data_IF_632136912230
#
_entry.id   IF_632136912230
#
_cell.length_a   1.000
_cell.length_b   1.000
_cell.length_c   1.000
_cell.angle_alpha   90.00
_cell.angle_beta   90.00
_cell.angle_gamma   90.00
#
_symmetry.space_group_name_H-M   'P 1'
#
loop_
_entity.id
_entity.type
_entity.pdbx_description
1 polymer ?
#
# COMPACT_ATOMS: atom_id res chain seq x y z
N UNK A 1 -8.20 27.83 -3.90
CA UNK A 1 -7.68 26.65 -2.34
C UNK A 1 -8.50 26.07 -2.62
N UNK A 2 -8.27 24.79 -2.81
CA UNK A 2 -8.34 23.25 -2.43
C UNK A 2 -9.98 22.31 -2.29
N UNK A 3 -10.51 23.12 -3.47
CA UNK A 3 -12.21 21.92 -4.05
C UNK A 3 -11.41 21.29 -4.63
N UNK A 4 -10.33 20.41 -4.72
CA UNK A 4 -9.69 19.43 -5.65
C UNK A 4 -9.54 18.57 -4.73
N UNK A 5 -9.19 18.72 -3.61
CA UNK A 5 -8.59 18.14 -2.19
C UNK A 5 -9.64 17.31 -1.50
N UNK A 6 -10.85 18.37 -1.62
CA UNK A 6 -11.65 17.99 -0.87
C UNK A 6 -12.80 16.60 -0.92
N UNK A 7 -12.77 17.39 -2.81
CA UNK A 7 -13.55 16.43 -3.49
C UNK A 7 -13.28 14.89 -3.63
N UNK A 8 -11.96 14.83 -3.73
CA UNK A 8 -10.65 13.79 -4.09
C UNK A 8 -10.95 12.87 -2.43
N UNK A 9 -11.12 13.66 -1.34
CA UNK A 9 -11.71 13.14 -0.05
C UNK A 9 -12.67 12.45 -0.25
N UNK A 10 -13.86 13.15 -0.49
CA UNK A 10 -14.72 12.60 -0.20
C UNK A 10 -15.27 11.00 -1.30
N UNK A 11 -14.29 11.71 -2.82
CA UNK A 11 -14.44 10.13 -3.54
C UNK A 11 -14.22 8.94 -2.89
N UNK A 12 -12.88 8.78 -2.51
CA UNK A 12 -12.10 7.78 -1.74
C UNK A 12 -12.71 7.28 -0.73
N UNK A 13 -12.96 8.06 0.08
CA UNK A 13 -14.03 7.44 1.79
C UNK A 13 -15.38 7.37 0.99
N UNK A 14 -16.05 7.78 0.22
CA UNK A 14 -17.38 7.09 -0.49
C UNK A 14 -17.42 5.86 -1.43
N UNK A 15 -16.53 5.73 -2.27
CA UNK A 15 -16.21 4.37 -2.87
C UNK A 15 -15.63 3.45 -1.97
N UNK A 16 -15.20 3.49 -0.86
CA UNK A 16 -14.77 2.51 -0.06
C UNK A 16 -12.90 2.26 -0.37
N UNK A 17 -12.54 3.18 -1.39
CA UNK A 17 -10.93 3.06 -1.32
C UNK A 17 -9.81 3.09 0.03
N UNK A 18 -10.44 3.89 0.80
CA UNK A 18 -10.29 4.18 2.34
C UNK A 18 -11.14 4.16 3.20
N UNK A 19 -11.01 4.04 4.85
CA UNK A 19 -11.59 4.53 5.46
C UNK A 19 -11.39 5.70 6.26
N UNK A 20 -11.99 6.39 6.68
CA UNK A 20 -11.77 7.79 7.01
C UNK A 20 -10.88 7.81 8.00
N UNK A 21 -11.11 6.78 9.20
CA UNK A 21 -9.91 6.91 10.12
C UNK A 21 -8.44 6.43 9.67
N UNK A 22 -8.36 5.47 8.54
CA UNK A 22 -6.98 5.22 7.91
C UNK A 22 -6.39 6.61 7.08
N UNK A 23 -7.15 7.28 6.32
CA UNK A 23 -7.09 8.61 5.74
C UNK A 23 -6.40 9.44 6.86
N UNK A 24 -7.28 9.33 7.89
CA UNK A 24 -6.95 10.63 8.65
C UNK A 24 -5.52 10.38 9.62
N UNK A 25 -4.87 8.88 9.62
CA UNK A 25 -3.39 8.55 9.98
C UNK A 25 -2.42 8.72 9.15
N UNK A 26 -2.87 8.21 7.75
CA UNK A 26 -1.88 8.01 6.34
C UNK A 26 -1.63 9.47 6.18
N UNK A 27 -2.22 10.49 6.05
CA UNK A 27 -1.98 12.05 6.19
C UNK A 27 -1.19 12.44 7.46
N UNK A 28 -1.40 11.98 8.15
CA UNK A 28 -0.81 12.39 9.85
C UNK A 28 -1.59 13.24 10.44
N UNK A 29 -2.91 12.94 10.09
CA UNK A 29 -4.23 13.65 10.91
C UNK A 29 -4.58 13.10 12.52
N UNK A 30 -4.89 13.49 13.36
CA UNK A 30 -6.10 12.72 14.58
C UNK A 30 -7.21 12.04 13.36
N UNK A 31 -7.34 10.86 14.26
CA UNK A 31 -8.18 9.56 13.71
C UNK A 31 -9.81 10.13 13.56
N UNK A 32 -10.16 11.08 14.26
CA UNK A 32 -11.53 11.80 14.23
C UNK A 32 -11.61 13.22 12.82
N UNK A 33 -10.35 13.60 12.77
CA UNK A 33 -10.43 15.10 11.52
C UNK A 33 -11.44 14.92 10.94
N UNK A 34 -11.34 13.63 10.09
CA UNK A 34 -12.33 13.28 8.67
C UNK A 34 -13.91 12.73 9.14
N UNK A 35 -14.16 12.87 10.51
CA UNK A 35 -15.58 12.21 10.91
C UNK A 35 -16.85 12.74 10.13
N UNK A 36 -16.56 14.50 9.62
CA UNK A 36 -17.65 15.05 9.00
C UNK A 36 -17.19 15.25 7.13
N UNK A 37 -16.47 14.20 7.10
CA UNK A 37 -15.81 14.89 5.56
C UNK A 37 -16.37 14.23 4.43
N UNK A 38 -17.54 13.38 4.65
CA UNK A 38 -18.89 13.45 3.74
C UNK A 38 -19.97 14.41 3.38
N UNK A 39 -19.92 14.91 4.50
CA UNK A 39 -21.34 16.15 4.31
C UNK A 39 -20.67 17.51 4.11
N UNK A 40 -21.65 18.12 3.29
CA UNK A 40 -21.62 18.87 2.41
C UNK A 40 -20.94 20.38 3.27
N UNK A 41 -20.81 20.47 4.88
CA UNK A 41 -20.95 21.43 5.69
C UNK A 41 -19.43 21.21 6.14
N UNK A 42 -18.63 20.45 5.81
CA UNK A 42 -17.56 20.15 6.16
C UNK A 42 -16.58 21.48 5.98
N UNK A 43 -15.69 21.74 6.94
CA UNK A 43 -14.98 23.40 6.83
C UNK A 43 -13.39 22.76 7.59
N UNK A 44 -12.38 21.92 6.81
CA UNK A 44 -11.10 22.00 7.29
C UNK A 44 -10.40 22.67 7.58
N UNK A 45 -8.97 22.99 8.17
CA UNK A 45 -8.40 23.87 8.31
C UNK A 45 -7.30 23.55 7.10
N UNK A 46 -6.90 24.77 6.85
CA UNK A 46 -5.91 25.17 5.81
C UNK A 46 -4.66 23.48 6.18
N UNK A 47 -3.73 23.80 7.22
CA UNK A 47 -3.08 22.72 7.77
C UNK A 47 -3.35 21.35 7.60
N UNK A 48 -4.80 20.83 7.78
CA UNK A 48 -5.72 19.45 7.48
C UNK A 48 -5.82 19.26 5.98
N UNK A 49 -6.05 19.96 4.90
CA UNK A 49 -5.65 20.63 3.44
C UNK A 49 -4.72 20.12 2.71
N UNK A 50 -3.72 20.93 3.23
CA UNK A 50 -1.83 20.56 3.26
C UNK A 50 -1.61 18.88 3.37
N UNK A 51 -2.13 18.46 4.46
CA UNK A 51 -1.82 17.41 4.52
C UNK A 51 -2.38 16.56 3.72
N UNK A 52 -3.60 16.34 3.68
CA UNK A 52 -4.44 15.81 2.73
C UNK A 52 -4.16 16.08 1.62
N UNK A 53 -3.54 17.04 1.00
CA UNK A 53 -3.57 17.40 -0.47
C UNK A 53 -1.65 16.37 -0.94
N UNK A 54 -0.98 16.48 0.38
CA UNK A 54 0.33 16.13 0.23
C UNK A 54 0.32 14.44 -0.21
N UNK A 55 -0.54 14.32 0.71
CA UNK A 55 -1.03 12.50 1.02
C UNK A 55 -1.30 11.91 -0.49
N UNK A 56 -2.59 12.61 -0.92
CA UNK A 56 -2.98 12.19 -1.85
C UNK A 56 -2.30 12.83 -3.65
N UNK A 57 -1.39 13.49 -3.41
CA UNK A 57 -0.47 13.74 -4.01
C UNK A 57 0.55 12.49 -4.48
N UNK A 58 1.03 12.25 -2.81
CA UNK A 58 2.48 10.95 -3.26
C UNK A 58 1.85 10.26 -3.44
N UNK A 59 0.54 9.76 -3.03
CA UNK A 59 0.21 8.32 -3.27
C UNK A 59 -0.78 8.27 -5.36
N UNK A 60 0.03 8.14 -5.73
CA UNK A 60 -0.72 7.52 -7.10
C UNK A 60 -1.83 6.96 -7.41
N UNK A 61 -3.10 7.15 -8.08
CA UNK A 61 -4.19 6.00 -8.15
C UNK A 61 -3.58 4.75 -8.57
N UNK A 62 -2.20 4.24 -8.37
CA UNK A 62 -2.16 3.40 -8.67
C UNK A 62 -2.21 2.43 -7.55
N UNK A 63 -2.99 1.04 -7.92
CA UNK A 63 -3.34 0.35 -7.36
C UNK A 63 -1.78 -0.39 -6.54
N UNK A 64 -2.33 -0.53 -5.34
CA UNK A 64 -1.20 -0.66 -4.28
C UNK A 64 -0.93 -2.30 -4.57
N UNK A 65 -1.73 -3.10 -4.63
CA UNK A 65 -1.94 -4.41 -4.91
C UNK A 65 -1.68 -4.99 -6.47
N UNK A 66 -0.55 -5.33 -6.98
CA UNK A 66 -0.75 -5.58 -8.95
C UNK A 66 -1.78 -6.73 -8.86
N UNK A 67 -2.45 -7.02 -10.14
CA UNK A 67 -2.94 -8.27 -10.84
C UNK A 67 -2.30 -9.95 -10.25
N UNK A 68 -2.78 -10.13 -10.29
CA UNK A 68 -2.26 -12.14 -9.99
C UNK A 68 -1.18 -12.01 -11.51
N UNK A 69 -1.84 -12.07 -12.52
CA UNK A 69 -1.31 -12.44 -13.88
C UNK A 69 0.48 -11.38 -14.11
N UNK A 70 0.16 -10.31 -13.56
CA UNK A 70 1.51 -9.59 -13.47
C UNK A 70 2.49 -9.90 -12.88
N UNK A 71 2.22 -10.28 -11.37
CA UNK A 71 3.37 -11.32 -10.77
C UNK A 71 3.40 -12.38 -11.25
N UNK A 72 3.09 -13.04 -12.00
CA UNK A 72 2.83 -14.73 -12.70
C UNK A 72 3.88 -14.44 -13.94
N UNK A 73 4.03 -12.99 -14.46
CA UNK A 73 4.84 -12.84 -15.57
C UNK A 73 6.12 -12.38 -15.24
N UNK A 74 6.56 -11.38 -14.39
CA UNK A 74 7.47 -10.94 -13.00
C UNK A 74 8.31 -12.35 -12.95
N UNK A 75 7.76 -13.39 -12.67
CA UNK A 75 8.45 -14.04 -11.80
C UNK A 75 8.59 -15.11 -13.38
N UNK A 76 7.81 -15.62 -14.40
CA UNK A 76 8.43 -16.16 -15.74
C UNK A 76 10.07 -14.91 -15.96
N UNK A 77 10.18 -13.75 -16.01
CA UNK A 77 11.37 -13.24 -15.79
C UNK A 77 12.53 -12.74 -15.14
N UNK A 78 12.42 -13.74 -13.99
CA UNK A 78 13.40 -13.88 -13.12
C UNK A 78 13.06 -12.48 -12.28
N UNK A 79 12.01 -11.91 -12.00
CA UNK A 79 12.01 -10.97 -11.51
C UNK A 79 11.63 -10.92 -9.74
N UNK A 80 11.94 -10.38 -8.36
CA UNK A 80 11.99 -10.68 -6.72
C UNK A 80 10.36 -9.69 -7.23
N UNK A 81 9.52 -10.22 -6.05
CA UNK A 81 8.40 -9.78 -6.14
C UNK A 81 7.84 -9.61 -4.30
N UNK A 82 7.14 -8.91 -3.59
CA UNK A 82 6.22 -9.38 -2.79
C UNK A 82 5.00 -9.77 -2.98
N UNK A 83 5.05 -10.59 -1.66
CA UNK A 83 3.35 -11.23 -1.89
C UNK A 83 3.36 -11.05 -0.28
N UNK A 84 2.09 -10.15 0.05
CA UNK A 84 1.56 -9.94 1.21
C UNK A 84 0.50 -10.80 1.51
N UNK A 85 0.00 -10.95 2.85
CA UNK A 85 -1.14 -12.31 3.56
C UNK A 85 -1.99 -11.21 3.80
N UNK A 86 -2.85 -12.06 4.74
CA UNK A 86 -3.96 -11.42 4.83
C UNK A 86 -3.72 -10.64 6.26
N UNK A 87 -4.31 -9.58 6.58
CA UNK A 87 -4.06 -8.46 7.05
C UNK A 87 -4.42 -8.83 8.94
N UNK A 88 -5.19 -10.25 9.04
CA UNK A 88 -5.79 -11.03 10.48
C UNK A 88 -4.79 -12.05 10.46
N UNK A 89 -3.79 -12.20 9.78
CA UNK A 89 -3.22 -13.42 9.79
C UNK A 89 -1.63 -12.65 10.46
N UNK A 90 -0.52 -12.58 9.54
CA UNK A 90 0.74 -12.12 9.92
C UNK A 90 0.59 -10.50 9.63
N UNK A 91 -0.08 -10.12 8.52
CA UNK A 91 0.16 -8.62 8.02
C UNK A 91 1.49 -8.16 7.72
N UNK A 92 2.36 -9.50 6.83
CA UNK A 92 3.85 -9.39 6.56
C UNK A 92 3.64 -9.46 5.13
N UNK A 93 4.99 -8.86 4.33
CA UNK A 93 5.47 -9.21 2.91
C UNK A 93 6.76 -9.98 2.57
N UNK A 94 6.42 -11.07 2.39
CA UNK A 94 7.83 -11.90 2.03
C UNK A 94 8.25 -11.35 0.46
N UNK A 95 9.11 -11.66 0.58
CA UNK A 95 10.33 -11.28 -0.96
C UNK A 95 10.02 -12.44 -1.30
N UNK A 96 9.57 -12.62 -2.69
CA UNK A 96 9.80 -14.05 -3.34
C UNK A 96 10.50 -13.89 -4.48
N UNK A 97 11.06 -15.10 -4.89
CA UNK A 97 11.99 -15.12 -6.08
C UNK A 97 11.65 -16.67 -6.89
N UNK A 98 11.55 -16.96 -8.08
CA UNK A 98 11.62 -18.47 -8.48
C UNK A 98 13.22 -19.01 -7.79
N UNK A 99 12.78 -20.33 -7.35
CA UNK A 99 14.04 -20.78 -6.91
C UNK A 99 15.01 -20.72 -8.18
N UNK A 100 14.64 -21.37 -9.02
CA UNK A 100 15.36 -22.02 -10.27
C UNK A 100 16.39 -19.98 -10.86
N UNK A 101 15.61 -19.25 -10.37
CA UNK A 101 16.54 -17.45 -10.98
C UNK A 101 16.87 -16.94 -9.56
N UNK A 102 17.00 -17.80 -8.41
CA UNK A 102 17.64 -17.46 -7.54
C UNK A 102 19.38 -16.98 -8.15
N UNK A 103 19.58 -15.71 -7.50
CA UNK A 103 21.31 -15.46 -7.58
C UNK A 103 21.51 -15.30 -6.29
N UNK A 104 23.19 -15.27 -6.17
CA UNK A 104 24.13 -14.72 -5.00
C UNK A 104 23.38 -13.45 -4.46
N UNK A 105 23.14 -12.53 -5.62
CA UNK A 105 22.82 -10.69 -5.37
C UNK A 105 21.79 -11.14 -4.67
N UNK A 106 20.65 -11.32 -4.93
CA UNK A 106 19.47 -11.87 -4.63
C UNK A 106 18.94 -12.02 -3.37
N UNK A 107 19.90 -13.27 -2.92
CA UNK A 107 20.05 -14.23 -1.47
C UNK A 107 20.36 -13.10 -0.47
N UNK A 108 21.81 -12.23 -0.93
CA UNK A 108 22.00 -11.26 -0.06
C UNK A 108 21.22 -10.18 0.25
N UNK A 109 20.66 -9.74 -1.00
CA UNK A 109 19.81 -8.59 -0.80
C UNK A 109 18.35 -9.18 0.27
N UNK A 110 17.59 -10.13 0.23
CA UNK A 110 16.86 -11.26 0.62
C UNK A 110 17.58 -10.58 2.36
N UNK A 111 18.58 -11.48 2.58
CA UNK A 111 19.29 -11.91 4.12
C UNK A 111 19.59 -10.35 4.74
N UNK A 112 20.36 -8.87 3.89
CA UNK A 112 20.31 -7.59 4.03
C UNK A 112 19.13 -6.85 4.92
N UNK A 113 18.05 -6.87 3.52
CA UNK A 113 16.66 -6.29 3.77
C UNK A 113 15.31 -6.73 4.45
N UNK A 114 15.19 -7.91 4.19
CA UNK A 114 14.17 -8.87 4.29
C UNK A 114 14.06 -9.52 6.02
N UNK A 115 15.82 -9.82 6.35
CA UNK A 115 15.83 -9.63 8.21
C UNK A 115 15.30 -10.75 8.45
N UNK A 116 14.57 -11.82 7.64
CA UNK A 116 13.81 -12.91 8.21
C UNK A 116 14.62 -14.21 8.05
N UNK A 117 14.19 -15.35 7.84
CA UNK A 117 14.72 -16.83 7.79
C UNK A 117 14.26 -16.88 6.01
N UNK A 118 15.52 -17.70 5.08
CA UNK A 118 15.19 -17.46 3.66
C UNK A 118 14.58 -18.68 3.80
N UNK A 119 13.72 -19.28 3.36
CA UNK A 119 13.19 -20.22 2.80
C UNK A 119 13.47 -20.79 1.50
N UNK A 120 12.75 -21.82 1.13
CA UNK A 120 12.86 -22.82 0.24
C UNK A 120 11.54 -23.64 0.23
N UNK A 121 10.70 -22.63 -0.96
CA UNK A 121 9.17 -23.48 -0.93
C UNK A 121 9.22 -24.93 -2.23
N UNK A 122 9.28 -25.93 -1.51
CA UNK A 122 9.04 -27.08 -2.29
C UNK A 122 8.01 -28.09 -2.77
N UNK A 123 7.50 -28.52 -3.67
CA UNK A 123 6.12 -29.40 -3.25
C UNK A 123 6.40 -30.73 -3.04
N UNK A 124 5.41 -30.82 -1.78
CA UNK A 124 4.90 -32.29 -1.32
C UNK A 124 5.57 -33.98 -2.34
N UNK A 125 5.47 -33.40 -3.39
CA UNK A 125 6.26 -34.48 -4.82
C UNK A 125 6.97 -33.80 -6.10
#
# INVERSE_FOLDING_TARGET
MDTSVIARVRTLVEQGGMSRTALARAAGLHANSLRDCTKPSWNPTADTLDKLGRFLSDNDERPVIVGIEAIIEEARNGRMFILVDDEDRENEGDLVIPAQMATPQAINFMATHGRGLICLSLTKQ
#
